data_IF_289838951883
#
_entry.id   IF_289838951883
#
_cell.length_a   1.000
_cell.length_b   1.000
_cell.length_c   1.000
_cell.angle_alpha   90.00
_cell.angle_beta   90.00
_cell.angle_gamma   90.00
#
_symmetry.space_group_name_H-M   'P 1'
#
loop_
_entity.id
_entity.type
_entity.pdbx_description
1 polymer ?
#
# COMPACT_ATOMS: atom_id res chain seq x y z
N UNK A 1 13.44 7.47 -24.35
CA UNK A 1 12.74 6.46 -23.50
C UNK A 1 12.39 7.17 -22.11
N UNK A 2 11.46 7.75 -22.27
CA UNK A 2 11.08 8.39 -20.92
C UNK A 2 10.10 7.19 -19.85
N UNK A 3 10.78 6.64 -18.92
CA UNK A 3 10.18 5.72 -18.26
C UNK A 3 8.55 6.19 -17.86
N UNK A 4 8.28 5.30 -17.64
CA UNK A 4 6.02 5.23 -18.08
C UNK A 4 6.20 4.95 -16.14
N UNK A 5 6.07 6.32 -15.38
CA UNK A 5 6.37 6.99 -14.02
C UNK A 5 5.02 6.28 -13.10
N UNK A 6 4.04 6.64 -13.84
CA UNK A 6 2.59 6.10 -13.25
C UNK A 6 2.48 4.43 -13.55
N UNK A 7 2.26 3.22 -12.87
CA UNK A 7 2.16 2.38 -13.25
C UNK A 7 0.63 2.43 -13.78
N UNK A 8 0.42 1.99 -15.04
CA UNK A 8 -0.86 1.63 -15.48
C UNK A 8 -1.82 0.52 -15.16
N UNK A 9 -2.03 -0.01 -13.96
CA UNK A 9 -3.00 -0.82 -13.51
C UNK A 9 -4.13 -1.58 -14.62
N UNK A 10 -3.80 -1.46 -15.74
CA UNK A 10 -5.25 -1.73 -16.21
C UNK A 10 -5.81 -2.70 -16.79
N UNK A 11 -5.05 -3.86 -15.77
CA UNK A 11 -6.14 -4.95 -16.08
C UNK A 11 -6.77 -5.57 -14.96
N UNK A 12 -7.83 -4.77 -14.85
CA UNK A 12 -8.90 -5.52 -14.01
C UNK A 12 -9.90 -4.51 -12.98
N UNK A 13 -9.39 -3.31 -12.88
CA UNK A 13 -10.57 -2.50 -12.16
C UNK A 13 -10.31 -0.86 -12.89
N UNK A 14 -11.28 -1.30 -14.08
CA UNK A 14 -12.03 0.68 -13.81
C UNK A 14 -11.86 0.98 -12.31
N UNK A 15 -11.15 1.92 -11.85
CA UNK A 15 -10.73 2.49 -10.93
C UNK A 15 -12.06 2.56 -9.53
N UNK A 16 -12.57 1.35 -8.99
CA UNK A 16 -13.60 1.72 -7.95
C UNK A 16 -13.00 2.11 -6.72
N UNK A 17 -11.55 2.30 -6.58
CA UNK A 17 -10.92 2.32 -5.45
C UNK A 17 -10.56 3.71 -4.63
N UNK A 18 -10.36 4.57 -6.07
CA UNK A 18 -9.80 5.94 -6.10
C UNK A 18 -10.39 6.66 -4.82
N UNK A 19 -11.40 6.51 -4.44
CA UNK A 19 -11.94 7.26 -2.89
C UNK A 19 -12.12 6.87 -1.59
N UNK A 20 -11.39 5.26 -1.68
CA UNK A 20 -12.12 4.54 -0.38
C UNK A 20 -11.27 4.68 0.97
N UNK A 21 -10.33 5.67 0.66
CA UNK A 21 -9.04 6.18 1.73
C UNK A 21 -9.66 7.33 2.74
N UNK A 22 -10.90 7.52 3.27
CA UNK A 22 -11.16 8.24 4.33
C UNK A 22 -12.35 8.15 5.69
N UNK A 23 -12.29 6.52 5.62
CA UNK A 23 -12.71 6.37 7.04
C UNK A 23 -12.15 5.70 8.04
N UNK A 24 -11.32 6.82 9.31
CA UNK A 24 -10.86 6.80 9.97
C UNK A 24 -11.02 5.23 10.81
N UNK A 25 -10.02 4.69 11.40
CA UNK A 25 -9.21 3.16 12.18
C UNK A 25 -10.21 3.15 13.30
N UNK A 26 -10.67 1.75 13.41
CA UNK A 26 -10.49 1.20 15.08
C UNK A 26 -9.72 0.02 14.71
N UNK A 27 -8.51 0.27 15.25
CA UNK A 27 -7.94 -0.75 15.94
C UNK A 27 -8.50 -1.87 17.54
N UNK A 28 -8.83 -2.43 17.18
CA UNK A 28 -9.39 -3.61 18.27
C UNK A 28 -8.47 -4.52 18.39
N UNK A 29 -6.87 -4.16 19.19
CA UNK A 29 -6.21 -5.19 19.83
C UNK A 29 -6.82 -6.16 21.04
N UNK A 30 -6.88 -7.06 20.78
CA UNK A 30 -7.36 -8.37 21.78
C UNK A 30 -6.79 -8.30 22.91
N UNK A 31 -6.68 -8.22 24.22
CA UNK A 31 -6.70 -8.62 25.36
C UNK A 31 -7.56 -8.54 26.55
N UNK A 32 -7.92 -9.92 26.63
CA UNK A 32 -9.26 -10.58 27.69
C UNK A 32 -8.80 -9.97 29.11
N UNK A 33 -10.36 -9.64 29.53
CA UNK A 33 -10.51 -9.45 31.08
C UNK A 33 -11.97 -9.66 31.30
N UNK A 34 -11.79 -10.44 32.21
CA UNK A 34 -13.27 -11.49 32.44
C UNK A 34 -14.58 -10.38 33.64
N UNK A 35 -15.87 -10.90 32.91
CA UNK A 35 -16.53 -9.27 33.14
C UNK A 35 -17.91 -10.05 32.83
N UNK A 36 -18.87 -11.13 33.53
CA UNK A 36 -20.34 -11.16 33.00
C UNK A 36 -21.13 -10.08 32.87
N UNK A 37 -21.35 -9.90 31.93
CA UNK A 37 -23.34 -9.25 31.76
C UNK A 37 -23.52 -9.36 30.72
N UNK A 38 -24.65 -9.96 30.65
CA UNK A 38 -26.16 -10.00 30.27
C UNK A 38 -25.37 -10.01 28.47
N UNK A 39 -25.81 -11.12 27.76
CA UNK A 39 -26.19 -11.05 26.09
C UNK A 39 -27.12 -10.67 26.46
N UNK A 40 -27.43 -8.73 25.52
CA UNK A 40 -28.52 -8.33 24.71
C UNK A 40 -27.52 -9.03 23.29
N UNK A 41 -29.03 -9.98 22.96
CA UNK A 41 -29.36 -10.10 21.33
C UNK A 41 -28.91 -8.64 20.47
N UNK A 42 -28.43 -8.66 19.95
CA UNK A 42 -28.21 -7.24 18.98
C UNK A 42 -28.34 -8.19 17.97
N UNK A 43 -29.16 -8.61 17.04
CA UNK A 43 -29.81 -8.44 15.76
C UNK A 43 -29.15 -7.78 15.30
N UNK A 44 -27.95 -7.64 14.51
CA UNK A 44 -27.93 -6.85 13.06
C UNK A 44 -28.69 -6.67 12.63
N UNK A 45 -29.75 -6.09 12.23
CA UNK A 45 -30.92 -5.46 11.01
C UNK A 45 -29.93 -5.57 9.82
N UNK A 46 -29.98 -7.15 9.13
CA UNK A 46 -28.94 -6.72 7.26
C UNK A 46 -30.08 -5.78 7.13
N UNK A 47 -29.37 -4.58 6.58
CA UNK A 47 -29.91 -3.29 6.04
C UNK A 47 -30.36 -3.99 4.68
N UNK A 48 -31.62 -4.27 4.12
CA UNK A 48 -31.91 -5.15 2.99
C UNK A 48 -31.30 -3.98 2.17
N UNK A 49 -30.28 -4.79 1.28
CA UNK A 49 -29.67 -4.94 0.16
C UNK A 49 -30.44 -4.16 -0.67
N UNK A 50 -30.50 -2.88 -0.65
CA UNK A 50 -31.42 -1.86 -1.75
C UNK A 50 -30.69 -1.98 -3.11
N UNK A 51 -31.97 -3.29 -3.82
CA UNK A 51 -31.35 -2.84 -5.59
C UNK A 51 -31.23 -1.41 -6.24
N UNK A 52 -30.46 -1.66 -7.31
CA UNK A 52 -30.75 -0.81 -8.32
C UNK A 52 -31.62 -0.96 -9.11
N UNK A 53 -32.77 0.16 -9.60
CA UNK A 53 -34.18 -0.28 -9.77
C UNK A 53 -34.30 0.60 -10.74
N UNK A 54 -33.19 1.26 -11.72
CA UNK A 54 -33.10 1.86 -12.78
C UNK A 54 -31.89 1.51 -13.77
N UNK A 55 -31.74 0.68 -14.79
CA UNK A 55 -30.60 0.06 -15.56
C UNK A 55 -30.65 1.46 -17.06
N UNK A 56 -29.55 1.37 -17.20
CA UNK A 56 -29.39 2.27 -18.75
C UNK A 56 -29.33 1.36 -20.06
N UNK A 57 -29.46 1.75 -21.29
CA UNK A 57 -28.71 1.41 -22.17
C UNK A 57 -27.41 1.46 -22.30
N UNK A 58 -27.07 0.25 -23.33
CA UNK A 58 -26.11 -0.13 -23.35
C UNK A 58 -25.27 1.05 -24.32
N UNK A 59 -24.34 1.93 -23.93
CA UNK A 59 -24.01 3.39 -24.80
C UNK A 59 -23.37 2.67 -26.37
N UNK A 60 -24.07 3.38 -27.20
CA UNK A 60 -23.15 3.58 -28.68
C UNK A 60 -22.31 4.80 -28.92
N UNK A 61 -21.50 3.81 -28.73
CA UNK A 61 -19.96 4.41 -29.31
C UNK A 61 -19.33 4.81 -30.92
N UNK A 62 -20.70 3.93 -32.03
CA UNK A 62 -20.22 3.84 -33.15
C UNK A 62 -19.92 5.12 -34.09
N UNK A 63 -20.19 6.22 -33.27
CA UNK A 63 -19.82 7.73 -33.73
C UNK A 63 -18.46 7.91 -34.04
N UNK A 64 -17.76 7.13 -33.00
CA UNK A 64 -16.43 7.49 -31.78
C UNK A 64 -15.70 6.27 -32.75
N UNK A 65 -15.66 5.23 -33.00
CA UNK A 65 -15.07 4.24 -33.08
C UNK A 65 -15.72 3.28 -33.86
N UNK A 66 -14.71 2.86 -35.12
CA UNK A 66 -15.18 1.43 -35.78
C UNK A 66 -13.99 0.72 -35.54
N UNK A 67 -15.07 -0.37 -34.81
CA UNK A 67 -14.07 -2.02 -34.54
C UNK A 67 -12.58 -2.34 -35.58
N UNK A 68 -11.91 -2.70 -35.10
CA UNK A 68 -10.77 -3.71 -36.13
C UNK A 68 -10.91 -4.82 -35.86
N UNK A 69 -9.98 -5.65 -36.24
CA UNK A 69 -9.93 -7.06 -35.93
C UNK A 69 -9.60 -6.85 -34.01
N UNK A 70 -10.82 -7.90 -33.17
CA UNK A 70 -10.74 -7.93 -31.63
C UNK A 70 -10.37 -9.71 -31.60
N UNK A 71 -10.35 -10.60 -32.89
CA UNK A 71 -10.40 -12.06 -31.73
C UNK A 71 -9.25 -12.61 -32.69
N UNK A 72 -8.62 -13.75 -32.71
CA UNK A 72 -7.71 -14.19 -32.97
C UNK A 72 -6.55 -13.70 -33.41
N UNK A 73 -5.90 -12.55 -32.48
CA UNK A 73 -4.81 -12.14 -32.15
C UNK A 73 -4.05 -12.74 -31.02
N UNK A 74 -2.79 -12.69 -31.88
CA UNK A 74 -1.41 -13.27 -31.04
C UNK A 74 -1.16 -12.47 -30.43
N UNK A 75 -0.87 -12.41 -28.84
CA UNK A 75 -0.22 -11.31 -28.23
C UNK A 75 1.58 -12.17 -27.22
N UNK A 76 2.05 -11.90 -27.76
CA UNK A 76 3.59 -12.24 -27.41
C UNK A 76 4.03 -11.44 -25.67
N UNK A 77 3.86 -13.08 -25.19
CA UNK A 77 4.41 -12.14 -23.42
C UNK A 77 6.16 -13.31 -23.11
N UNK A 78 6.37 -13.15 -22.38
CA UNK A 78 7.74 -13.71 -21.69
C UNK A 78 7.64 -14.52 -20.74
N UNK A 79 7.74 -15.78 -20.40
CA UNK A 79 7.48 -16.79 -19.65
C UNK A 79 7.57 -16.58 -18.12
N UNK A 80 6.29 -16.80 -17.45
CA UNK A 80 6.27 -16.87 -16.04
C UNK A 80 7.57 -17.68 -15.35
N UNK A 81 8.39 -17.61 -14.80
CA UNK A 81 9.69 -18.44 -14.25
C UNK A 81 10.00 -17.56 -13.04
N UNK A 82 10.26 -18.64 -12.17
CA UNK A 82 10.89 -18.30 -11.03
C UNK A 82 12.03 -19.29 -10.79
N UNK A 83 13.68 -18.66 -11.02
CA UNK A 83 14.94 -19.06 -10.75
C UNK A 83 14.99 -19.15 -9.10
N UNK A 84 15.90 -20.48 -8.73
CA UNK A 84 16.08 -20.51 -7.84
C UNK A 84 17.07 -19.22 -6.77
N UNK A 85 17.23 -18.48 -7.50
CA UNK A 85 18.06 -17.21 -6.91
C UNK A 85 16.81 -16.22 -6.77
N UNK A 86 15.86 -16.19 -7.57
CA UNK A 86 14.50 -15.52 -7.12
C UNK A 86 14.06 -15.91 -5.36
N UNK A 87 14.13 -17.37 -5.54
CA UNK A 87 13.51 -17.99 -4.46
C UNK A 87 14.40 -17.83 -2.69
N UNK A 88 16.01 -17.93 -3.38
CA UNK A 88 16.96 -17.60 -2.25
C UNK A 88 16.85 -16.21 -1.78
N UNK A 89 16.58 -15.48 -2.39
CA UNK A 89 16.49 -14.34 -2.17
C UNK A 89 15.25 -13.52 -1.57
N UNK A 90 14.13 -14.56 -1.23
CA UNK A 90 13.09 -13.93 -0.76
C UNK A 90 13.62 -14.62 0.64
N UNK A 91 14.22 -15.69 0.68
CA UNK A 91 14.40 -16.80 1.92
C UNK A 91 15.01 -15.64 2.61
N UNK A 92 16.46 -14.87 2.36
CA UNK A 92 17.33 -14.41 2.88
C UNK A 92 16.68 -12.84 2.85
N UNK A 93 15.13 -12.26 2.51
CA UNK A 93 14.57 -11.17 2.83
C UNK A 93 14.09 -11.62 3.82
N UNK A 94 13.09 -12.45 4.27
CA UNK A 94 12.57 -13.22 5.18
C UNK A 94 13.34 -13.43 6.66
N UNK A 95 14.50 -14.30 6.67
CA UNK A 95 15.20 -14.51 7.36
C UNK A 95 15.76 -12.81 7.75
N UNK A 96 16.29 -12.10 7.55
CA UNK A 96 16.53 -10.95 7.82
C UNK A 96 15.75 -9.92 8.25
N UNK A 97 14.76 -10.19 7.86
CA UNK A 97 13.27 -9.15 8.32
C UNK A 97 13.02 -9.57 9.99
N UNK A 98 13.21 -10.98 10.14
CA UNK A 98 12.56 -11.82 10.85
C UNK A 98 13.97 -11.07 12.46
N UNK A 99 14.82 -11.63 11.94
CA UNK A 99 16.28 -11.00 12.73
C UNK A 99 16.66 -9.59 13.38
N UNK A 100 16.01 -8.88 12.45
CA UNK A 100 16.30 -7.71 12.48
C UNK A 100 15.16 -7.03 13.15
N UNK A 101 13.85 -7.39 13.24
CA UNK A 101 12.44 -6.94 13.74
C UNK A 101 11.83 -7.52 14.82
N UNK A 102 11.95 -8.92 14.79
CA UNK A 102 11.49 -10.09 15.65
C UNK A 102 11.89 -10.45 16.84
N UNK A 103 13.66 -10.62 16.46
CA UNK A 103 14.51 -10.98 17.55
C UNK A 103 14.46 -9.99 18.58
N UNK A 104 14.08 -10.21 19.78
CA UNK A 104 14.41 -9.13 20.73
C UNK A 104 16.01 -9.38 21.35
N UNK A 105 16.80 -8.37 21.67
CA UNK A 105 18.14 -8.72 22.39
C UNK A 105 17.78 -9.02 23.75
N UNK A 106 19.06 -9.61 24.17
CA UNK A 106 19.41 -10.33 25.49
C UNK A 106 19.35 -8.96 26.10
N UNK A 107 18.27 -8.56 27.34
CA UNK A 107 18.34 -7.59 28.55
C UNK A 107 19.34 -7.76 29.47
N UNK A 108 20.73 -7.34 29.79
CA UNK A 108 21.63 -7.08 30.50
C UNK A 108 20.46 -6.03 31.41
N UNK A 109 20.97 -6.90 32.88
CA UNK A 109 20.26 -6.20 33.64
C UNK A 109 21.01 -5.70 34.68
N UNK A 110 22.57 -6.39 34.24
CA UNK A 110 23.52 -5.54 35.36
C UNK A 110 24.55 -5.14 34.36
N UNK A 111 25.42 -4.60 35.47
CA UNK A 111 26.87 -4.08 34.29
C UNK A 111 26.54 -1.95 34.59
N UNK A 112 27.35 -1.77 33.74
CA UNK A 112 27.67 -0.55 33.31
C UNK A 112 27.70 -0.19 31.95
N UNK A 113 27.30 0.54 31.17
CA UNK A 113 26.94 1.10 30.38
C UNK A 113 28.51 1.68 29.43
N UNK A 114 28.70 1.63 28.35
CA UNK A 114 29.98 2.04 27.27
C UNK A 114 29.13 2.55 25.88
N UNK A 115 30.13 4.14 25.21
CA UNK A 115 30.07 4.06 24.39
C UNK A 115 29.47 3.15 23.43
N UNK A 116 28.58 3.54 22.49
CA UNK A 116 27.88 2.42 21.62
C UNK A 116 26.59 1.46 21.84
N UNK A 117 26.65 1.19 22.89
CA UNK A 117 25.79 0.15 23.91
C UNK A 117 24.25 0.41 23.41
N UNK A 118 23.42 0.27 23.16
CA UNK A 118 22.07 0.20 23.20
C UNK A 118 21.32 -0.35 24.18
N UNK A 119 20.78 1.29 24.75
CA UNK A 119 20.22 0.82 25.95
C UNK A 119 18.36 1.40 26.00
N UNK A 120 18.04 0.24 26.94
CA UNK A 120 16.83 1.23 27.48
C UNK A 120 16.62 1.85 28.66
N UNK A 121 15.94 3.61 28.53
CA UNK A 121 16.04 4.32 29.45
C UNK A 121 15.30 4.87 29.57
N UNK A 122 15.22 4.91 30.26
CA UNK A 122 13.78 6.30 31.55
C UNK A 122 14.95 7.76 31.76
N UNK A 123 13.90 8.99 31.67
CA UNK A 123 14.79 10.34 31.50
C UNK A 123 13.77 11.05 31.99
N UNK A 124 14.19 12.19 32.98
CA UNK A 124 13.50 13.33 32.63
C UNK A 124 14.04 14.49 33.51
N UNK A 125 14.16 15.37 32.46
CA UNK A 125 14.71 16.79 32.41
C UNK A 125 14.04 17.88 32.97
N UNK A 126 14.44 18.58 34.10
CA UNK A 126 14.46 19.56 34.35
C UNK A 126 15.58 20.77 34.50
N UNK A 127 14.78 22.23 34.23
CA UNK A 127 15.51 23.66 34.45
C UNK A 127 14.82 24.13 35.37
N UNK A 128 15.79 24.47 36.13
CA UNK A 128 15.24 25.30 37.80
C UNK A 128 14.49 24.82 38.85
N UNK A 129 14.43 23.02 38.50
CA UNK A 129 13.52 22.12 39.10
C UNK A 129 11.99 21.89 37.92
N UNK A 130 12.03 22.73 37.38
CA UNK A 130 10.61 22.79 36.47
C UNK A 130 11.00 21.52 35.49
N UNK A 131 9.92 20.51 35.28
CA UNK A 131 10.56 19.89 33.63
C UNK A 131 9.80 21.17 32.60
N UNK A 132 10.38 20.55 31.56
CA UNK A 132 9.95 20.99 30.36
C UNK A 132 9.54 20.34 29.45
N UNK A 133 8.55 20.74 28.33
CA UNK A 133 8.29 19.36 27.50
C UNK A 133 9.54 18.82 26.56
N UNK A 134 8.93 17.92 26.23
CA UNK A 134 10.24 16.90 25.63
C UNK A 134 11.20 16.35 26.18
N UNK A 135 11.09 16.71 27.56
CA UNK A 135 12.56 16.64 28.41
C UNK A 135 12.04 15.45 29.23
N UNK A 136 11.06 14.22 29.25
CA UNK A 136 10.72 13.37 29.60
C UNK A 136 10.20 11.93 28.53
N UNK A 137 10.95 10.85 29.06
CA UNK A 137 10.47 9.74 28.52
C UNK A 137 10.49 8.39 29.23
N UNK A 138 9.93 7.68 29.05
CA UNK A 138 10.43 6.00 29.30
C UNK A 138 10.18 4.66 28.67
N UNK A 139 11.09 4.27 28.91
CA UNK A 139 11.46 3.06 28.18
C UNK A 139 12.35 3.29 26.62
N UNK A 140 12.41 4.13 26.96
CA UNK A 140 13.31 4.65 25.08
C UNK A 140 14.41 4.29 24.48
N UNK A 141 14.44 2.99 23.65
CA UNK A 141 15.61 3.05 22.98
C UNK A 141 17.00 3.99 22.45
N UNK A 142 18.18 3.61 22.90
CA UNK A 142 18.85 4.55 22.44
C UNK A 142 20.10 4.39 22.40
N UNK A 143 20.72 4.42 21.57
CA UNK A 143 22.63 3.84 21.60
C UNK A 143 23.39 5.49 21.82
N UNK A 144 24.07 4.69 22.72
CA UNK A 144 25.04 5.71 23.48
C UNK A 144 26.19 6.21 22.59
N UNK A 145 26.11 7.64 22.74
CA UNK A 145 27.16 8.68 21.44
C UNK A 145 26.66 8.54 20.06
N UNK A 146 25.11 8.41 19.82
CA UNK A 146 24.39 8.27 18.43
C UNK A 146 24.42 9.72 17.99
N UNK A 147 24.55 10.70 19.05
CA UNK A 147 24.87 12.63 18.80
C UNK A 147 23.14 12.59 18.62
N UNK A 148 22.24 11.95 19.36
CA UNK A 148 20.61 11.91 18.97
C UNK A 148 20.37 12.78 20.08
N UNK A 149 20.66 12.70 21.34
CA UNK A 149 20.68 13.48 22.63
C UNK A 149 21.86 14.56 22.57
N UNK A 150 21.38 15.82 23.42
CA UNK A 150 22.67 16.48 23.79
C UNK A 150 23.80 16.45 24.43
N UNK A 151 25.06 16.57 23.07
CA UNK A 151 26.41 16.07 23.87
C UNK A 151 26.63 15.79 25.17
N UNK A 152 26.30 16.48 26.31
CA UNK A 152 26.81 16.34 27.45
C UNK A 152 25.80 15.66 28.49
N UNK A 153 24.58 15.39 27.53
CA UNK A 153 23.84 14.05 28.17
C UNK A 153 24.50 12.71 27.58
N UNK A 154 24.46 12.67 26.84
CA UNK A 154 25.14 11.18 25.77
C UNK A 154 26.40 11.18 26.01
N UNK A 155 27.05 11.87 26.36
CA UNK A 155 28.59 11.75 27.16
C UNK A 155 28.80 10.90 28.79
N UNK A 156 27.34 10.95 29.33
CA UNK A 156 27.03 10.92 30.72
C UNK A 156 26.50 9.82 30.82
N UNK A 157 26.03 8.92 29.72
CA UNK A 157 25.13 7.99 29.90
C UNK A 157 26.25 6.86 29.37
N UNK A 158 27.23 6.80 29.35
CA UNK A 158 28.67 6.01 29.74
C UNK A 158 29.28 5.89 31.15
N UNK A 159 29.20 4.88 31.37
CA UNK A 159 29.85 4.28 33.03
C UNK A 159 28.52 4.74 33.82
N UNK A 160 27.62 4.33 33.45
CA UNK A 160 26.25 4.84 34.42
C UNK A 160 26.03 2.75 34.44
N UNK A 161 25.59 2.71 35.98
CA UNK A 161 24.93 1.29 36.26
C UNK A 161 23.31 1.21 36.03
N UNK A 162 23.34 0.05 35.50
CA UNK A 162 22.10 -0.47 35.03
C UNK A 162 21.40 -0.37 36.04
N UNK A 163 20.18 -0.43 36.54
CA UNK A 163 19.17 -0.12 37.15
C UNK A 163 19.44 1.02 38.59
N UNK A 164 20.35 2.01 38.57
CA UNK A 164 20.38 3.05 39.08
C UNK A 164 19.71 4.05 38.60
N UNK A 165 19.36 4.62 39.20
CA UNK A 165 19.32 6.40 38.98
C UNK A 165 20.41 7.22 39.93
N UNK A 166 20.46 8.07 38.54
CA UNK A 166 21.59 9.18 38.23
C UNK A 166 21.03 10.47 38.21
N UNK A 167 21.06 11.38 39.00
CA UNK A 167 21.15 12.71 38.50
C UNK A 167 22.40 13.69 37.73
N UNK A 168 21.98 13.88 36.46
CA UNK A 168 23.18 14.51 35.71
C UNK A 168 23.12 16.08 35.29
N UNK A 169 24.02 16.83 35.21
CA UNK A 169 23.98 17.79 35.26
C UNK A 169 24.19 18.19 33.68
N UNK A 170 23.51 18.54 33.02
CA UNK A 170 23.64 18.77 31.39
C UNK A 170 23.35 19.90 31.24
N UNK A 171 24.30 21.04 30.07
CA UNK A 171 24.17 21.95 29.69
C UNK A 171 24.20 21.87 27.90
N UNK A 172 22.69 22.33 27.86
CA UNK A 172 22.17 22.96 26.15
C UNK A 172 23.36 23.50 25.74
N UNK A 173 23.50 22.99 24.75
CA UNK A 173 24.32 23.84 23.20
C UNK A 173 23.54 25.49 23.03
N UNK A 174 24.74 26.51 23.21
CA UNK A 174 24.13 28.19 22.79
C UNK A 174 23.56 27.94 21.37
N UNK A 175 23.46 26.90 20.48
CA UNK A 175 22.82 27.55 19.17
C UNK A 175 21.36 26.50 19.14
N UNK A 176 21.13 25.83 20.34
CA UNK A 176 20.28 24.88 20.28
C UNK A 176 18.66 25.38 19.70
N UNK A 177 18.13 25.32 18.85
CA UNK A 177 16.60 25.94 18.32
C UNK A 177 15.88 25.22 18.37
N UNK A 178 15.39 23.74 18.60
CA UNK A 178 14.40 23.20 19.44
C UNK A 178 13.48 23.51 20.12
N UNK A 179 14.30 24.51 20.87
CA UNK A 179 13.48 24.98 22.48
C UNK A 179 14.57 26.21 22.56
N UNK A 180 14.07 27.37 22.09
CA UNK A 180 15.07 28.13 22.81
C UNK A 180 15.33 28.91 23.78
N UNK A 181 14.57 28.85 24.80
CA UNK A 181 14.34 29.02 26.14
C UNK A 181 15.18 27.74 26.94
N UNK A 182 15.71 26.69 26.16
CA UNK A 182 17.27 25.77 26.71
C UNK A 182 18.50 25.96 26.49
N UNK A 183 18.46 27.27 25.29
CA UNK A 183 19.72 27.75 24.79
C UNK A 183 20.43 27.94 25.42
N UNK A 184 21.71 27.63 26.17
CA UNK A 184 22.94 28.06 26.82
C UNK A 184 22.93 27.41 28.32
N UNK A 185 21.57 26.86 28.57
CA UNK A 185 21.26 26.90 30.18
C UNK A 185 21.38 25.32 30.76
N UNK A 186 21.95 25.40 32.10
CA UNK A 186 22.19 24.31 32.37
C UNK A 186 20.84 23.51 33.25
N UNK A 187 21.08 22.48 32.88
CA UNK A 187 19.58 21.69 33.74
C UNK A 187 19.78 20.17 34.53
N UNK A 188 19.32 19.28 34.99
CA UNK A 188 19.35 18.49 35.54
C UNK A 188 18.44 17.33 34.63
N UNK A 189 18.77 16.18 34.41
CA UNK A 189 18.46 14.97 33.98
C UNK A 189 18.47 13.74 34.96
N UNK A 190 17.70 13.55 35.33
CA UNK A 190 17.31 12.32 36.09
C UNK A 190 16.90 10.98 35.32
N UNK A 191 18.14 10.26 35.39
CA UNK A 191 18.38 9.30 34.22
C UNK A 191 18.10 8.10 35.32
N UNK A 192 17.85 6.56 34.16
CA UNK A 192 17.52 5.20 34.90
C UNK A 192 17.96 4.24 34.01
N UNK A 193 18.88 3.69 33.63
CA UNK A 193 19.33 2.57 32.78
C UNK A 193 18.25 1.47 32.88
N UNK A 194 17.52 0.74 32.04
CA UNK A 194 16.58 0.11 32.60
C UNK A 194 17.72 -1.44 32.40
N UNK A 195 18.51 -1.73 31.02
CA UNK A 195 18.60 -2.82 30.96
C UNK A 195 19.73 -1.92 29.43
N UNK A 196 20.80 -2.58 29.32
CA UNK A 196 22.06 -3.09 27.99
C UNK A 196 21.35 -3.81 27.08
N UNK A 197 20.95 -3.63 25.72
CA UNK A 197 20.28 -4.76 24.71
C UNK A 197 22.02 -5.68 24.44
N UNK A 198 21.99 -6.83 24.65
CA UNK A 198 22.80 -7.95 24.19
C UNK A 198 22.90 -8.67 23.28
N UNK A 199 23.54 -9.38 22.88
CA UNK A 199 23.55 -10.05 21.88
C UNK A 199 21.95 -10.60 21.38
N UNK A 200 21.73 -10.66 19.92
CA UNK A 200 20.63 -11.05 19.29
C UNK A 200 21.30 -12.54 19.11
N UNK A 201 20.47 -13.44 19.40
CA UNK A 201 20.24 -14.98 18.97
C UNK A 201 19.54 -14.93 17.25
N UNK A 202 20.48 -14.58 16.86
CA UNK A 202 19.96 -14.79 15.24
C UNK A 202 19.80 -16.01 14.76
N UNK A 203 18.35 -16.49 13.80
CA UNK A 203 18.01 -17.73 13.55
C UNK A 203 18.70 -17.99 11.65
N UNK A 204 19.41 -18.70 11.65
CA UNK A 204 19.55 -19.08 10.03
C UNK A 204 17.98 -20.01 9.56
N UNK A 205 18.35 -19.74 8.00
CA UNK A 205 17.14 -20.70 7.62
C UNK A 205 17.38 -22.01 7.94
N UNK A 206 15.98 -22.57 8.15
CA UNK A 206 15.82 -23.86 8.50
C UNK A 206 14.23 -24.20 9.70
N UNK A 207 14.15 -25.37 9.79
CA UNK A 207 13.08 -26.14 10.10
C UNK A 207 12.16 -25.23 11.47
N UNK A 208 13.54 -24.85 12.50
CA UNK A 208 13.51 -24.54 13.42
C UNK A 208 12.98 -22.81 13.19
N UNK A 209 13.86 -22.11 12.69
CA UNK A 209 13.20 -20.67 11.94
C UNK A 209 11.71 -20.71 10.86
N UNK A 210 11.77 -21.66 10.13
CA UNK A 210 9.99 -22.01 9.74
C UNK A 210 9.22 -22.02 10.85
N UNK A 211 9.49 -23.20 12.18
CA UNK A 211 8.85 -23.63 12.98
C UNK A 211 8.04 -22.02 13.82
N UNK A 212 9.78 -21.31 14.07
CA UNK A 212 9.02 -19.90 14.90
C UNK A 212 8.50 -19.10 13.91
N UNK A 213 8.70 -18.49 12.88
CA UNK A 213 7.99 -17.71 11.54
C UNK A 213 6.40 -18.15 11.47
N UNK A 214 6.51 -19.41 11.35
CA UNK A 214 4.93 -19.64 10.90
C UNK A 214 3.78 -19.82 12.27
N UNK A 215 4.64 -19.91 13.12
CA UNK A 215 3.75 -20.32 14.92
C UNK A 215 3.56 -21.57 14.76
N UNK A 216 4.26 -22.66 13.76
CA UNK A 216 3.80 -24.08 14.49
C UNK A 216 3.20 -24.50 12.68
N UNK A 217 3.14 -23.63 11.98
CA UNK A 217 1.95 -23.83 10.99
C UNK A 217 2.73 -24.79 9.90
N UNK A 218 3.78 -24.54 9.57
CA UNK A 218 5.10 -25.09 9.29
C UNK A 218 6.19 -25.75 9.91
N UNK A 219 6.77 -26.97 9.62
CA UNK A 219 7.82 -27.62 10.09
C UNK A 219 8.57 -28.07 9.53
N UNK A 220 8.72 -27.33 8.74
CA UNK A 220 9.76 -27.87 7.28
C UNK A 220 10.25 -26.90 6.63
N UNK A 221 11.61 -26.55 6.53
CA UNK A 221 12.14 -25.86 5.56
C UNK A 221 12.21 -26.11 4.16
N UNK A 222 12.00 -27.21 3.91
CA UNK A 222 11.57 -27.28 2.41
C UNK A 222 10.68 -27.58 1.85
N UNK A 223 9.66 -27.55 3.02
CA UNK A 223 8.21 -27.43 2.38
C UNK A 223 7.34 -25.62 2.54
N UNK A 224 8.19 -25.00 3.45
CA UNK A 224 8.15 -23.72 3.15
C UNK A 224 8.46 -22.78 2.12
N UNK A 225 10.06 -23.32 1.94
CA UNK A 225 10.51 -22.79 0.30
C UNK A 225 9.61 -23.36 -0.49
N UNK A 226 8.91 -24.46 -0.86
CA UNK A 226 8.08 -25.10 -1.99
C UNK A 226 6.87 -23.92 -2.09
N UNK A 227 6.19 -23.68 -0.78
CA UNK A 227 5.33 -22.50 -0.63
C UNK A 227 5.56 -21.13 -1.44
N UNK A 228 7.05 -20.81 -0.58
CA UNK A 228 7.00 -19.19 -1.56
C UNK A 228 7.48 -19.62 -3.03
N UNK A 229 7.91 -20.54 -3.50
CA UNK A 229 8.42 -20.86 -4.90
C UNK A 229 6.98 -20.71 -5.77
N UNK A 230 5.93 -21.71 -4.73
CA UNK A 230 4.31 -21.17 -5.69
C UNK A 230 3.87 -20.29 -5.48
N UNK A 231 4.01 -19.32 -4.55
CA UNK A 231 3.99 -18.01 -4.25
C UNK A 231 4.48 -16.98 -5.58
N UNK A 232 5.65 -17.27 -5.30
CA UNK A 232 6.59 -16.38 -6.89
C UNK A 232 6.00 -17.08 -7.96
N UNK A 233 5.54 -18.03 -8.28
CA UNK A 233 5.18 -18.48 -9.57
C UNK A 233 3.94 -17.60 -10.10
N UNK A 234 2.98 -18.24 -8.74
CA UNK A 234 1.63 -17.48 -9.29
C UNK A 234 2.07 -15.75 -9.17
N UNK A 235 2.42 -15.53 -8.45
CA UNK A 235 2.50 -13.50 -8.81
C UNK A 235 3.48 -13.51 -10.30
N UNK A 236 4.26 -14.19 -10.70
CA UNK A 236 4.71 -14.28 -12.19
C UNK A 236 3.75 -14.57 -13.15
N UNK A 237 2.87 -15.68 -13.14
CA UNK A 237 1.66 -15.74 -13.78
C UNK A 237 0.48 -14.67 -13.79
N UNK A 238 0.41 -14.46 -12.53
CA UNK A 238 -0.57 -13.06 -12.92
C UNK A 238 0.13 -11.89 -13.00
N UNK A 239 1.23 -11.56 -13.11
CA UNK A 239 1.87 -10.64 -13.76
C UNK A 239 2.19 -10.95 -15.36
N UNK A 240 2.02 -11.76 -15.59
CA UNK A 240 2.33 -12.50 -17.41
C UNK A 240 0.95 -12.38 -17.80
N UNK A 241 -0.69 -12.26 -17.43
CA UNK A 241 -1.46 -12.53 -17.65
C UNK A 241 -1.95 -10.85 -17.86
N UNK A 242 -1.70 -10.10 -16.50
CA UNK A 242 -1.52 -8.77 -16.98
C UNK A 242 -1.50 -8.06 -18.09
N UNK A 243 0.19 -8.20 -18.14
CA UNK A 243 1.13 -8.09 -19.67
C UNK A 243 0.02 -8.32 -20.53
N UNK A 244 -0.44 -9.66 -20.64
CA UNK A 244 -1.01 -9.97 -21.64
C UNK A 244 -2.44 -9.64 -22.13
N UNK A 245 -3.52 -9.03 -20.67
CA UNK A 245 -4.44 -8.78 -21.42
C UNK A 245 -4.49 -6.88 -21.72
N UNK A 246 -3.16 -6.26 -20.95
CA UNK A 246 -2.81 -5.03 -21.62
C UNK A 246 -2.20 -4.96 -22.96
N UNK A 247 -1.73 -5.80 -23.12
CA UNK A 247 -0.94 -5.74 -24.60
C UNK A 247 -2.47 -6.01 -25.81
N UNK A 248 -3.32 -6.70 -25.36
CA UNK A 248 -4.67 -7.82 -25.91
C UNK A 248 -5.46 -5.89 -26.50
N UNK A 249 -5.54 -5.24 -25.62
CA UNK A 249 -6.53 -4.02 -25.47
C UNK A 249 -5.61 -3.33 -26.22
N UNK A 250 -4.57 -2.78 -25.92
CA UNK A 250 -4.00 -2.30 -26.70
C UNK A 250 -3.66 -2.54 -28.28
N UNK A 251 -3.55 -3.79 -28.47
CA UNK A 251 -3.94 -4.29 -29.77
C UNK A 251 -5.18 -3.84 -30.63
N UNK A 252 -6.05 -4.35 -29.50
CA UNK A 252 -7.77 -4.31 -30.55
C UNK A 252 -7.61 -2.94 -30.55
N UNK A 253 -7.07 -1.58 -29.94
CA UNK A 253 -7.86 -0.39 -30.00
C UNK A 253 -6.97 -0.09 -31.23
N UNK A 254 -5.19 -0.36 -31.47
CA UNK A 254 -4.51 -0.22 -32.76
C UNK A 254 -4.95 -1.06 -34.10
N UNK A 255 -5.61 -1.89 -34.33
CA UNK A 255 -6.49 -2.61 -34.90
C UNK A 255 -7.68 -1.56 -35.66
N UNK A 256 -8.53 -0.99 -34.51
CA UNK A 256 -9.55 -0.03 -34.85
C UNK A 256 -9.09 1.29 -35.16
N UNK A 257 -10.06 2.14 -35.31
CA UNK A 257 -10.58 3.62 -35.91
C UNK A 257 -11.23 4.16 -35.30
N UNK A 258 -10.29 4.88 -34.61
CA UNK A 258 -10.89 6.11 -33.44
C UNK A 258 -11.16 7.59 -34.14
N UNK A 259 -12.22 7.91 -34.67
CA UNK A 259 -12.69 9.16 -34.91
C UNK A 259 -12.66 10.60 -34.23
N UNK A 260 -13.02 10.40 -33.02
CA UNK A 260 -12.99 11.44 -32.31
C UNK A 260 -13.24 10.45 -30.55
N UNK A 261 -13.37 11.40 -29.22
CA UNK A 261 -13.58 10.71 -28.05
C UNK A 261 -14.97 11.48 -27.57
N UNK A 262 -15.54 11.08 -26.97
CA UNK A 262 -16.76 11.97 -25.70
C UNK A 262 -15.80 12.74 -25.20
N UNK A 263 -15.93 14.42 -25.51
CA UNK A 263 -15.44 15.70 -24.95
C UNK A 263 -15.35 15.44 -23.10
N UNK A 264 -16.84 14.96 -22.69
CA UNK A 264 -17.68 15.12 -21.66
C UNK A 264 -16.62 13.98 -20.51
N UNK A 265 -16.73 12.78 -21.44
CA UNK A 265 -16.57 11.38 -20.69
C UNK A 265 -14.82 11.86 -20.16
N UNK A 266 -14.29 11.94 -21.53
CA UNK A 266 -12.65 12.44 -21.68
C UNK A 266 -12.33 13.18 -20.22
N UNK A 267 -13.07 14.39 -20.26
CA UNK A 267 -12.61 15.27 -19.42
C UNK A 267 -12.89 15.02 -17.82
N UNK A 268 -13.77 13.97 -17.72
CA UNK A 268 -14.20 14.13 -16.34
C UNK A 268 -13.45 12.63 -16.13
N UNK A 269 -13.16 11.31 -16.18
CA UNK A 269 -12.10 10.69 -16.43
C UNK A 269 -10.64 10.99 -15.96
N UNK A 270 -9.90 11.95 -17.01
CA UNK A 270 -9.02 12.87 -16.30
C UNK A 270 -8.73 13.84 -15.43
N UNK A 271 -9.87 14.12 -15.11
CA UNK A 271 -9.98 14.82 -13.61
C UNK A 271 -9.92 14.02 -12.31
N UNK A 272 -10.67 13.31 -13.10
CA UNK A 272 -10.80 11.95 -11.85
C UNK A 272 -9.26 11.14 -11.50
N UNK A 273 -8.59 11.14 -12.59
CA UNK A 273 -6.83 10.64 -12.43
C UNK A 273 -6.39 12.06 -11.76
N UNK A 274 -6.81 13.06 -12.26
CA UNK A 274 -5.77 14.12 -11.67
C UNK A 274 -6.07 14.39 -10.12
N UNK A 275 -7.08 14.14 -9.94
CA UNK A 275 -7.51 14.62 -8.83
C UNK A 275 -6.92 13.20 -7.08
N UNK A 276 -7.16 12.35 -7.84
CA UNK A 276 -6.49 10.89 -7.23
C UNK A 276 -4.81 11.40 -6.89
N UNK A 277 -4.16 11.39 -7.81
CA UNK A 277 -3.05 11.39 -8.09
C UNK A 277 -2.32 12.89 -7.15
N UNK A 278 -3.14 13.85 -7.25
CA UNK A 278 -2.93 14.92 -6.37
C UNK A 278 -3.10 14.84 -5.35
N UNK A 279 -4.05 13.93 -4.60
CA UNK A 279 -3.99 13.39 -2.78
C UNK A 279 -3.14 13.14 -2.57
N UNK A 280 -2.94 11.72 -3.91
CA UNK A 280 -1.74 10.46 -2.98
C UNK A 280 -0.45 11.41 -3.15
N UNK A 281 0.17 11.67 -4.33
CA UNK A 281 1.15 12.57 -4.12
C UNK A 281 1.29 13.87 -3.28
N UNK A 282 0.22 14.22 -2.75
CA UNK A 282 0.63 15.13 -1.69
C UNK A 282 0.70 14.43 -0.38
N UNK A 283 -0.39 13.36 -0.30
CA UNK A 283 0.02 12.54 0.78
C UNK A 283 1.37 12.24 1.26
N UNK A 284 2.09 11.51 0.25
CA UNK A 284 3.52 11.18 0.20
C UNK A 284 4.57 12.34 0.31
N UNK A 285 4.35 13.29 -0.14
CA UNK A 285 5.41 14.80 -0.15
C UNK A 285 5.13 15.29 1.92
N UNK A 286 4.06 15.21 2.01
CA UNK A 286 3.79 15.37 3.14
C UNK A 286 4.54 14.62 4.35
N UNK A 287 4.75 13.11 4.22
CA UNK A 287 6.05 12.44 4.76
C UNK A 287 6.93 12.55 4.76
N UNK A 288 7.40 13.43 3.60
CA UNK A 288 8.80 14.14 3.56
C UNK A 288 8.80 15.18 4.54
N UNK A 289 7.90 15.94 4.54
CA UNK A 289 7.79 17.52 4.78
C UNK A 289 7.97 18.43 3.40
N UNK A 290 7.76 17.95 2.44
CA UNK A 290 7.85 18.49 1.17
C UNK A 290 6.61 18.94 0.32
N UNK A 291 6.38 19.71 -0.35
CA UNK A 291 5.26 19.89 -1.26
C UNK A 291 4.92 18.56 -2.28
N UNK A 292 3.98 18.87 -2.92
CA UNK A 292 4.05 17.98 -4.26
C UNK A 292 4.57 17.86 -5.09
N UNK A 293 5.16 19.55 -5.66
CA UNK A 293 6.10 20.02 -6.84
C UNK A 293 7.04 19.58 -6.95
N UNK A 294 7.48 19.98 -5.58
CA UNK A 294 8.81 19.28 -4.90
C UNK A 294 9.61 18.33 -5.16
N UNK A 295 8.09 17.21 -4.29
CA UNK A 295 8.11 15.62 -4.37
C UNK A 295 8.15 15.29 -5.60
N UNK A 296 7.29 15.33 -6.73
CA UNK A 296 7.55 15.13 -7.87
C UNK A 296 8.74 15.46 -8.74
N UNK A 297 9.12 16.28 -8.39
CA UNK A 297 10.55 16.84 -9.41
C UNK A 297 11.57 16.18 -8.58
N UNK A 298 11.62 15.76 -7.73
CA UNK A 298 12.89 15.53 -6.70
C UNK A 298 13.02 14.02 -6.52
N UNK A 299 11.66 13.07 -6.63
CA UNK A 299 11.46 11.77 -6.69
C UNK A 299 11.26 11.17 -7.59
N UNK A 300 10.45 11.65 -8.72
CA UNK A 300 10.16 10.96 -10.01
C UNK A 300 10.43 12.07 -11.37
N UNK A 301 10.93 13.06 -10.97
CA UNK A 301 11.89 14.09 -12.22
C UNK A 301 11.03 14.28 -13.50
N UNK A 302 9.33 14.85 -12.48
CA UNK A 302 8.33 15.18 -13.42
C UNK A 302 7.78 16.81 -12.30
N UNK A 303 7.35 17.19 -13.53
CA UNK A 303 6.40 18.12 -13.20
C UNK A 303 4.86 18.14 -12.71
N UNK A 304 4.33 19.24 -12.50
CA UNK A 304 2.78 18.87 -12.18
C UNK A 304 2.23 18.98 -13.73
N UNK A 305 3.15 19.92 -15.03
CA UNK A 305 2.34 20.14 -16.48
C UNK A 305 2.31 18.53 -16.56
N UNK A 306 3.44 17.59 -16.29
CA UNK A 306 3.80 16.28 -17.00
C UNK A 306 2.97 15.30 -16.29
N UNK A 307 2.30 15.44 -14.83
CA UNK A 307 1.65 14.43 -14.42
C UNK A 307 0.00 14.91 -14.51
N UNK A 308 -0.78 16.28 -15.30
CA UNK A 308 -1.81 16.32 -15.88
C UNK A 308 -1.74 15.73 -17.45
N UNK A 309 -0.49 15.61 -18.35
CA UNK A 309 -0.66 15.15 -19.81
C UNK A 309 -0.54 13.82 -19.20
N UNK A 310 -0.04 12.99 -18.80
CA UNK A 310 0.37 11.63 -17.90
C UNK A 310 -1.39 11.13 -17.49
N UNK A 311 -2.40 11.91 -17.10
CA UNK A 311 -3.39 11.82 -16.37
C UNK A 311 -4.88 12.21 -17.63
N UNK A 312 -4.31 12.77 -18.53
CA UNK A 312 -5.29 12.81 -19.85
C UNK A 312 -4.70 12.00 -20.98
N UNK A 313 -3.73 11.21 -20.88
CA UNK A 313 -3.03 10.48 -21.75
C UNK A 313 -3.72 8.92 -21.45
N UNK A 314 -3.89 8.41 -19.47
CA UNK A 314 -4.97 7.16 -18.75
C UNK A 314 -6.28 8.01 -19.54
N UNK A 315 -7.23 8.75 -19.07
CA UNK A 315 -7.84 9.16 -19.30
C UNK A 315 -8.75 8.70 -20.86
N UNK A 316 -7.29 9.01 -22.00
CA UNK A 316 -7.40 8.48 -23.26
C UNK A 316 -7.52 7.42 -23.62
N UNK A 317 -6.81 6.42 -23.15
CA UNK A 317 -6.87 5.41 -23.02
C UNK A 317 -7.85 4.22 -22.69
N UNK A 318 -8.47 4.58 -21.42
CA UNK A 318 -9.59 4.16 -20.73
C UNK A 318 -11.01 4.18 -21.03
N UNK A 319 -10.73 5.73 -22.24
CA UNK A 319 -12.12 5.68 -22.85
C UNK A 319 -12.04 5.25 -24.03
N UNK A 320 -10.75 4.80 -24.82
CA UNK A 320 -10.65 4.17 -25.93
C UNK A 320 -11.29 2.64 -25.47
N UNK A 321 -10.66 2.39 -24.23
CA UNK A 321 -11.03 0.75 -23.36
C UNK A 321 -13.14 0.61 -23.82
N UNK A 322 -12.97 1.00 -23.03
CA UNK A 322 -14.64 1.50 -22.78
C UNK A 322 -15.31 1.59 -24.00
N UNK A 323 -15.19 2.40 -24.98
CA UNK A 323 -15.85 2.58 -26.23
C UNK A 323 -15.52 1.30 -27.01
N UNK A 324 -14.55 0.83 -27.06
CA UNK A 324 -14.33 -0.80 -27.82
C UNK A 324 -15.06 -1.72 -26.96
N UNK A 325 -14.79 -1.85 -25.70
CA UNK A 325 -15.97 -2.83 -24.82
C UNK A 325 -17.53 -2.97 -25.07
N UNK A 326 -17.67 -1.93 -25.35
CA UNK A 326 -19.42 -1.32 -26.02
C UNK A 326 -19.37 -1.83 -26.91
N UNK A 327 -18.66 -1.29 -28.04
CA UNK A 327 -19.19 -2.08 -29.33
C UNK A 327 -18.94 -3.34 -29.29
N UNK A 328 -18.12 -3.81 -28.92
CA UNK A 328 -17.56 -5.74 -29.01
C UNK A 328 -19.10 -5.97 -28.53
N UNK A 329 -19.18 -5.71 -27.35
CA UNK A 329 -20.48 -6.03 -26.26
C UNK A 329 -21.97 -6.28 -27.30
N UNK A 330 -21.79 -5.35 -28.04
CA UNK A 330 -23.21 -5.25 -29.24
C UNK A 330 -22.81 -5.71 -30.13
N UNK A 331 -21.51 -5.61 -31.19
CA UNK A 331 -21.74 -6.24 -31.87
C UNK A 331 -21.72 -8.20 -31.88
N UNK A 332 -21.29 -8.73 -30.71
CA UNK A 332 -21.08 -10.00 -30.50
C UNK A 332 -23.05 -10.08 -29.72
N UNK A 333 -23.60 -9.71 -29.80
CA UNK A 333 -24.97 -9.54 -29.23
C UNK A 333 -25.51 -10.49 -28.10
N UNK A 334 -24.23 -9.55 -27.15
CA UNK A 334 -24.06 -10.07 -25.55
C UNK A 334 -25.13 -8.88 -24.80
N UNK A 335 -25.75 -9.11 -23.67
CA UNK A 335 -26.89 -8.86 -22.95
C UNK A 335 -26.58 -8.98 -21.40
N UNK A 336 -26.19 -7.89 -20.46
CA UNK A 336 -26.35 -7.53 -18.92
C UNK A 336 -27.75 -7.40 -19.06
N UNK A 337 -28.12 -8.59 -17.91
CA UNK A 337 -30.15 -8.34 -17.38
C UNK A 337 -29.83 -7.50 -16.49
N UNK A 338 -30.54 -7.33 -15.92
CA UNK A 338 -30.88 -6.12 -14.62
C UNK A 338 -30.77 -7.22 -13.50
N UNK A 339 -30.99 -8.41 -13.69
CA UNK A 339 -30.65 -9.48 -12.46
C UNK A 339 -29.44 -9.68 -11.91
N UNK A 340 -28.57 -9.90 -13.21
CA UNK A 340 -27.20 -9.94 -13.01
C UNK A 340 -26.24 -8.60 -12.86
N UNK A 341 -26.65 -7.31 -13.24
CA UNK A 341 -26.20 -6.20 -12.96
C UNK A 341 -26.13 -5.85 -11.36
N UNK A 342 -27.37 -6.11 -10.67
CA UNK A 342 -27.52 -6.25 -8.94
C UNK A 342 -26.88 -7.11 -8.86
N UNK A 343 -26.84 -8.26 -9.29
CA UNK A 343 -25.68 -9.38 -8.56
C UNK A 343 -24.15 -8.77 -8.29
N UNK A 344 -23.55 -8.28 -9.81
CA UNK A 344 -22.20 -7.63 -9.72
C UNK A 344 -22.07 -6.46 -8.83
N UNK A 345 -23.16 -5.66 -9.24
CA UNK A 345 -22.99 -4.11 -8.66
C UNK A 345 -23.04 -4.69 -7.23
N UNK A 346 -23.84 -5.56 -5.89
CA UNK A 346 -23.70 -5.69 -4.63
C UNK A 346 -22.59 -6.78 -4.34
N UNK A 347 -21.82 -7.59 -5.02
CA UNK A 347 -20.87 -8.02 -4.79
C UNK A 347 -19.38 -6.77 -4.70
N UNK A 348 -19.27 -6.05 -5.76
CA UNK A 348 -18.73 -5.11 -6.10
C UNK A 348 -18.79 -4.19 -4.79
N UNK A 349 -19.69 -3.76 -4.44
CA UNK A 349 -20.66 -2.66 -3.34
C UNK A 349 -19.47 -3.42 -2.08
N UNK A 350 -20.15 -4.69 -1.71
CA UNK A 350 -19.13 -4.99 -0.64
C UNK A 350 -17.90 -5.14 -0.73
N UNK A 351 -17.29 -5.55 -1.60
CA UNK A 351 -15.76 -5.74 -2.03
C UNK A 351 -14.91 -4.35 -1.46
N UNK A 352 -15.99 -3.11 -2.22
CA UNK A 352 -15.47 -2.18 -1.94
C UNK A 352 -15.88 -1.33 -0.85
N UNK A 353 -16.02 -1.99 0.35
CA UNK A 353 -16.92 -1.40 1.63
C UNK A 353 -17.78 -0.54 1.65
N UNK A 354 -19.23 -0.53 0.53
CA UNK A 354 -20.11 -0.14 0.50
C UNK A 354 -21.18 -0.87 0.87
N UNK A 355 -22.10 0.20 1.73
CA UNK A 355 -23.44 -0.28 2.40
C UNK A 355 -24.27 -0.97 1.33
N UNK A 356 -24.42 -0.85 0.31
CA UNK A 356 -25.25 -1.22 -0.70
C UNK A 356 -24.38 -0.90 -2.29
N UNK A 357 -25.02 -1.94 -2.90
CA UNK A 357 -25.43 -1.78 -4.37
C UNK A 357 -25.89 -0.49 -5.00
N UNK A 358 -26.85 0.59 -4.42
CA UNK A 358 -27.43 1.78 -4.80
C UNK A 358 -26.41 2.51 -4.33
N UNK A 359 -26.14 2.33 -3.10
CA UNK A 359 -24.89 3.84 -2.88
C UNK A 359 -23.53 3.88 -3.29
N UNK A 360 -22.85 2.48 -4.19
CA UNK A 360 -22.66 2.21 -4.84
C UNK A 360 -22.33 2.93 -6.26
N UNK A 361 -23.45 2.71 -6.75
CA UNK A 361 -24.00 3.29 -8.15
C UNK A 361 -24.29 4.99 -8.04
N UNK A 362 -24.92 5.04 -7.00
CA UNK A 362 -24.96 6.31 -6.60
C UNK A 362 -23.28 7.35 -6.29
N UNK A 363 -22.83 6.95 -5.91
CA UNK A 363 -21.53 7.53 -5.81
C UNK A 363 -20.35 7.22 -7.22
N UNK A 364 -20.94 6.17 -8.03
CA UNK A 364 -20.12 6.19 -9.54
C UNK A 364 -20.70 6.56 -10.73
N UNK A 365 -22.13 6.73 -10.48
CA UNK A 365 -23.05 6.91 -11.86
C UNK A 365 -22.94 5.53 -12.19
N UNK A 366 -24.22 4.92 -12.54
CA UNK A 366 -24.97 4.17 -13.26
C UNK A 366 -24.17 3.43 -14.80
N UNK A 367 -23.85 5.03 -15.57
CA UNK A 367 -23.38 4.51 -16.87
C UNK A 367 -21.84 3.85 -16.44
N UNK A 368 -21.26 4.58 -16.06
CA UNK A 368 -19.70 4.28 -15.17
C UNK A 368 -19.88 2.84 -15.23
N UNK A 369 -20.28 2.37 -13.83
CA UNK A 369 -20.40 0.90 -13.39
C UNK A 369 -20.96 -0.20 -14.71
N UNK A 370 -21.92 0.37 -14.64
CA UNK A 370 -22.11 -0.74 -16.46
C UNK A 370 -21.31 -0.69 -17.39
N UNK A 371 -21.02 0.06 -17.86
CA UNK A 371 -19.44 0.09 -19.04
C UNK A 371 -18.52 -0.87 -17.98
N UNK A 372 -18.18 -0.67 -16.68
CA UNK A 372 -16.96 -1.24 -16.64
C UNK A 372 -17.57 -3.02 -16.30
N UNK A 373 -18.73 -3.31 -15.91
CA UNK A 373 -18.83 -4.72 -15.84
C UNK A 373 -19.59 -5.68 -17.31
N UNK A 374 -19.67 -4.30 -18.75
CA UNK A 374 -19.43 -4.79 -19.68
C UNK A 374 -17.65 -5.16 -20.27
N UNK A 375 -16.88 -3.92 -19.80
CA UNK A 375 -15.48 -4.54 -20.12
C UNK A 375 -15.24 -5.68 -19.46
N UNK A 376 -15.53 -5.94 -17.93
CA UNK A 376 -15.11 -7.15 -17.66
C UNK A 376 -15.83 -8.37 -18.44
N UNK A 377 -17.26 -8.39 -18.75
CA UNK A 377 -17.31 -9.52 -19.60
C UNK A 377 -16.62 -9.86 -21.00
N UNK A 378 -16.57 -8.43 -21.81
CA UNK A 378 -15.93 -8.24 -22.88
C UNK A 378 -14.01 -8.89 -22.29
N UNK A 379 -13.44 -8.19 -21.20
CA UNK A 379 -12.22 -8.88 -21.46
C UNK A 379 -12.03 -10.32 -21.33
N UNK A 380 -13.13 -10.78 -20.42
CA UNK A 380 -13.32 -13.01 -20.44
C UNK A 380 -13.18 -13.18 -21.54
N UNK A 381 -14.31 -12.87 -22.37
CA UNK A 381 -14.47 -13.51 -23.71
C UNK A 381 -12.98 -13.01 -24.58
N UNK A 382 -12.46 -11.90 -24.55
CA UNK A 382 -11.26 -11.99 -25.16
C UNK A 382 -10.16 -12.88 -24.76
N UNK A 383 -9.96 -12.77 -23.61
CA UNK A 383 -8.82 -13.72 -23.46
C UNK A 383 -8.91 -14.74 -23.81
N UNK A 384 -10.36 -15.44 -24.15
CA UNK A 384 -11.15 -16.80 -24.27
C UNK A 384 -10.75 -17.09 -26.09
N UNK A 385 -10.75 -15.89 -26.81
CA UNK A 385 -10.78 -15.55 -27.77
C UNK A 385 -9.65 -15.32 -29.00
N UNK A 386 -8.49 -15.11 -28.01
CA UNK A 386 -7.01 -14.71 -28.47
C UNK A 386 -6.39 -15.66 -27.96
N UNK A 387 -5.13 -15.51 -28.66
CA UNK A 387 -3.27 -16.36 -28.24
C UNK A 387 -2.90 -15.56 -27.24
N UNK A 388 -2.34 -16.12 -26.08
CA UNK A 388 -1.54 -15.73 -25.32
C UNK A 388 0.03 -16.95 -26.09
N UNK A 389 0.84 -15.75 -26.53
CA UNK A 389 1.81 -16.85 -27.11
C UNK A 389 3.28 -16.42 -26.40
N UNK A 390 3.66 -17.81 -25.26
CA UNK A 390 4.70 -17.51 -24.43
C UNK A 390 6.57 -17.59 -25.56
N UNK A 391 7.32 -16.44 -25.23
CA UNK A 391 8.39 -16.14 -25.89
C UNK A 391 9.44 -16.77 -24.90
N UNK A 392 10.49 -18.15 -25.80
CA UNK A 392 11.04 -18.72 -24.94
C UNK A 392 12.02 -18.49 -24.95
#
# INVERSE_FOLDING_TARGET
>A
MKKRVLALVLAGTMVFGLTACNKSGKNDTTTAADGETTVADSTTETTEAQPVTQTTEVTDYSEYLTLGQYTGIDIAVDAAVVTDEQVQSSIDSLVSYYNTNMVEAEHITTGTTKDGDVINLDYSGALDGTAFEGGTATSQTYTIGSGRFISDLDKQLAGLEVGKEYELKCTFPDDYTNNPDLAGKETVFTVTVNYIEGDKDEYEWGDEFVNLYTNGEYTSADDYRKLIETQLISKAESEQQTEYENALWSKIIENSTVASYPEEKLSGIADDYYNYYVQYFTYYASLYGMDMASFLSGVYNMTTDDLTEECQAMAKQEVGYIMAACEIFKDLGMTLTDEEYNTRAQDTAAQNGFDSAAAFVEQYGEEYVRESFIFDIVSDYLVENNNMVINE
#
